data_IF_102793493851
#
_entry.id   IF_102793493851
#
_cell.length_a   1.000
_cell.length_b   1.000
_cell.length_c   1.000
_cell.angle_alpha   90.00
_cell.angle_beta   90.00
_cell.angle_gamma   90.00
#
_symmetry.space_group_name_H-M   'P 1'
#
loop_
_entity.id
_entity.type
_entity.pdbx_description
1 polymer ?
#
# COMPACT_ATOMS: atom_id res chain seq x y z
N UNK A 1 -36.42 54.00 74.69
CA UNK A 1 -34.96 53.39 74.48
C UNK A 1 -34.96 52.69 73.13
N UNK A 2 -34.23 52.72 72.21
CA UNK A 2 -33.80 52.27 70.81
C UNK A 2 -34.81 52.49 69.67
N UNK A 3 -34.63 53.45 68.75
CA UNK A 3 -33.53 53.55 67.55
C UNK A 3 -34.31 52.88 66.35
N UNK A 4 -34.46 54.31 65.60
CA UNK A 4 -34.28 54.18 64.19
C UNK A 4 -35.41 53.71 62.86
N UNK A 5 -36.20 54.24 62.06
CA UNK A 5 -36.53 53.45 60.38
C UNK A 5 -35.08 53.45 59.96
N UNK A 6 -35.89 52.19 59.25
CA UNK A 6 -35.00 52.37 58.18
C UNK A 6 -35.72 51.30 56.90
N UNK A 7 -36.52 51.79 55.75
CA UNK A 7 -36.89 51.36 54.61
C UNK A 7 -36.26 50.14 53.95
N UNK A 8 -36.60 49.27 53.40
CA UNK A 8 -35.54 48.28 52.33
C UNK A 8 -36.31 47.16 51.59
N UNK A 9 -36.96 47.07 50.69
CA UNK A 9 -37.26 46.36 49.69
C UNK A 9 -37.73 45.24 49.83
N UNK A 10 -38.76 44.20 49.17
CA UNK A 10 -39.25 43.37 48.88
C UNK A 10 -39.13 42.83 47.70
N UNK A 11 -37.76 41.52 46.81
CA UNK A 11 -37.68 41.61 45.93
C UNK A 11 -38.31 40.12 45.44
N UNK A 12 -39.41 40.36 44.62
CA UNK A 12 -40.02 39.52 43.93
C UNK A 12 -39.20 38.24 43.11
N UNK A 13 -39.01 37.35 42.88
CA UNK A 13 -38.14 36.36 42.34
C UNK A 13 -39.39 35.59 41.54
N UNK A 14 -40.15 35.89 40.43
CA UNK A 14 -40.26 35.71 39.20
C UNK A 14 -39.10 34.32 38.67
N UNK A 15 -39.52 33.06 38.76
CA UNK A 15 -39.17 32.09 38.31
C UNK A 15 -39.61 32.03 36.51
N UNK A 16 -38.76 32.39 35.53
CA UNK A 16 -39.02 32.17 34.01
C UNK A 16 -38.27 31.08 33.85
N UNK A 17 -39.19 30.12 33.66
CA UNK A 17 -38.70 28.29 32.84
C UNK A 17 -39.00 29.12 31.54
N UNK A 18 -37.58 29.13 31.24
CA UNK A 18 -36.81 28.81 29.21
C UNK A 18 -36.74 27.10 28.74
N UNK A 19 -38.41 26.51 28.46
CA UNK A 19 -38.19 25.68 27.69
C UNK A 19 -37.37 25.81 26.19
N UNK A 20 -35.96 25.48 26.16
CA UNK A 20 -35.67 25.71 24.87
C UNK A 20 -35.76 23.95 24.27
N UNK A 21 -36.95 23.94 23.55
CA UNK A 21 -36.90 22.65 22.46
C UNK A 21 -35.94 22.90 21.69
N UNK A 22 -34.58 21.69 21.68
CA UNK A 22 -33.99 21.90 20.52
C UNK A 22 -34.15 20.94 19.74
N UNK A 23 -35.18 21.09 19.05
CA UNK A 23 -35.35 19.85 17.73
C UNK A 23 -33.91 19.61 17.21
N UNK A 24 -32.91 18.91 17.53
CA UNK A 24 -31.76 18.96 16.85
C UNK A 24 -31.88 17.53 15.74
N UNK A 25 -32.44 17.90 14.09
CA UNK A 25 -32.16 16.98 12.85
C UNK A 25 -31.05 16.54 13.11
N UNK A 26 -31.42 14.51 13.36
CA UNK A 26 -30.16 14.27 13.06
C UNK A 26 -29.02 14.86 11.79
N UNK A 27 -27.84 14.40 11.97
CA UNK A 27 -26.87 14.95 10.59
C UNK A 27 -27.49 14.32 9.42
N UNK A 28 -27.49 15.12 8.45
CA UNK A 28 -28.04 14.60 7.26
C UNK A 28 -26.35 14.23 6.76
N UNK A 29 -25.86 12.88 6.80
CA UNK A 29 -24.96 12.46 5.79
C UNK A 29 -24.56 13.11 4.75
N UNK A 30 -23.61 13.92 4.16
CA UNK A 30 -23.59 14.71 3.06
C UNK A 30 -23.81 13.17 1.91
N UNK A 31 -24.81 12.44 1.56
CA UNK A 31 -24.59 11.82 0.45
C UNK A 31 -23.62 12.32 -0.75
N UNK A 32 -22.41 11.92 -0.47
CA UNK A 32 -21.30 11.42 -1.39
C UNK A 32 -21.86 11.62 -2.82
N UNK A 33 -22.37 11.85 -3.58
CA UNK A 33 -22.57 11.74 -5.27
C UNK A 33 -21.51 10.51 -5.38
N UNK A 34 -21.80 8.92 -5.63
CA UNK A 34 -20.71 8.46 -6.21
C UNK A 34 -20.41 9.01 -7.26
N UNK A 35 -19.27 9.42 -8.02
CA UNK A 35 -18.37 9.80 -8.69
C UNK A 35 -18.65 8.70 -9.95
N UNK A 36 -18.63 9.04 -11.47
CA UNK A 36 -18.72 8.13 -12.27
C UNK A 36 -17.60 6.89 -12.35
N UNK A 37 -17.58 5.74 -12.49
CA UNK A 37 -16.32 4.95 -12.62
C UNK A 37 -15.57 5.67 -13.45
N UNK A 38 -15.71 6.13 -14.15
CA UNK A 38 -14.85 6.90 -15.71
C UNK A 38 -13.88 8.24 -14.71
N UNK A 39 -14.63 8.85 -13.54
CA UNK A 39 -13.74 9.54 -12.77
C UNK A 39 -12.25 8.55 -12.33
N UNK A 40 -12.97 7.51 -11.99
CA UNK A 40 -11.07 6.86 -11.65
C UNK A 40 -10.12 6.21 -12.67
N UNK A 41 -10.69 5.88 -13.91
CA UNK A 41 -9.78 5.31 -14.31
C UNK A 41 -9.39 6.49 -15.72
N UNK A 42 -8.06 6.14 -16.04
CA UNK A 42 -7.68 7.56 -17.06
C UNK A 42 -6.45 7.14 -17.85
N UNK A 43 -6.19 6.89 -19.08
CA UNK A 43 -5.55 7.04 -20.14
C UNK A 43 -4.51 8.06 -20.20
N UNK A 44 -4.86 8.98 -19.55
CA UNK A 44 -4.23 10.54 -19.72
C UNK A 44 -4.84 11.72 -19.45
N UNK A 45 -6.33 11.61 -19.84
CA UNK A 45 -8.00 12.26 -20.54
C UNK A 45 -8.12 12.81 -18.97
N UNK A 46 -7.48 11.97 -17.47
CA UNK A 46 -7.59 12.60 -16.20
C UNK A 46 -6.32 12.28 -15.36
N UNK A 47 -6.47 13.20 -14.49
CA UNK A 47 -5.04 13.23 -13.71
C UNK A 47 -5.80 12.99 -12.22
N UNK A 48 -5.23 11.54 -12.12
CA UNK A 48 -5.93 10.84 -10.55
C UNK A 48 -5.28 11.16 -9.77
N UNK A 49 -4.09 11.86 -9.18
CA UNK A 49 -3.03 11.92 -8.22
C UNK A 49 -3.19 12.95 -7.48
N UNK A 50 -3.47 12.88 -6.41
CA UNK A 50 -4.40 14.40 -5.63
C UNK A 50 -3.27 15.44 -4.97
N UNK A 51 -3.24 16.08 -5.45
CA UNK A 51 -2.19 17.49 -5.02
C UNK A 51 -0.84 17.22 -5.64
N UNK A 52 -0.82 16.72 -7.12
CA UNK A 52 -0.09 16.65 -7.90
C UNK A 52 -0.08 17.34 -8.96
N UNK A 53 -1.39 17.53 -9.39
CA UNK A 53 -2.14 18.36 -10.65
C UNK A 53 -1.56 19.81 -10.68
N UNK A 54 -0.29 19.92 -11.98
CA UNK A 54 0.08 21.06 -11.55
C UNK A 54 -1.18 21.62 -13.05
N UNK A 55 -1.13 22.87 -12.83
CA UNK A 55 -1.74 23.39 -14.43
C UNK A 55 -1.73 23.00 -15.58
N UNK A 56 -0.18 22.63 -16.01
CA UNK A 56 0.82 21.95 -17.23
C UNK A 56 -0.19 20.26 -17.12
N UNK A 57 -0.38 19.95 -16.10
CA UNK A 57 -0.51 18.45 -16.46
C UNK A 57 -2.07 18.72 -16.51
N UNK A 58 -2.88 19.60 -15.92
CA UNK A 58 -4.47 19.83 -16.06
C UNK A 58 -4.32 20.11 -17.43
N UNK A 59 -3.81 20.91 -18.33
CA UNK A 59 -3.61 21.20 -19.73
C UNK A 59 -3.22 20.44 -20.96
N UNK A 60 -2.49 19.31 -20.28
CA UNK A 60 -2.35 18.72 -20.91
C UNK A 60 -2.91 17.12 -21.49
N UNK A 61 -3.96 16.93 -20.07
CA UNK A 61 -5.10 16.74 -20.22
C UNK A 61 -6.48 16.61 -20.94
N UNK A 62 -6.80 18.08 -21.04
CA UNK A 62 -7.61 18.25 -21.64
C UNK A 62 -6.88 18.40 -22.96
N UNK A 63 -6.05 19.20 -23.49
CA UNK A 63 -5.81 18.20 -25.03
C UNK A 63 -6.00 16.93 -25.38
N UNK A 64 -5.39 16.40 -24.58
CA UNK A 64 -5.69 14.95 -24.73
C UNK A 64 -7.07 14.24 -25.05
N UNK A 65 -8.00 14.79 -24.25
CA UNK A 65 -9.67 14.99 -24.48
C UNK A 65 -9.70 15.47 -25.66
N UNK A 66 -9.62 16.55 -26.31
CA UNK A 66 -9.16 17.47 -27.42
C UNK A 66 -8.92 16.71 -28.57
N UNK A 67 -7.91 15.24 -28.41
CA UNK A 67 -7.68 15.33 -29.34
C UNK A 67 -6.33 15.58 -30.28
N UNK A 68 -5.59 16.41 -29.28
CA UNK A 68 -4.51 17.23 -29.35
C UNK A 68 -3.15 16.53 -29.12
N UNK A 69 -2.73 15.58 -29.34
CA UNK A 69 -1.70 14.43 -29.17
C UNK A 69 -0.46 15.02 -28.79
N UNK A 70 0.35 15.93 -30.18
CA UNK A 70 1.43 16.58 -30.16
C UNK A 70 1.65 17.48 -28.84
N UNK A 71 0.49 18.26 -28.86
CA UNK A 71 0.69 19.40 -27.89
C UNK A 71 0.38 18.90 -26.33
N UNK A 72 -0.48 17.91 -26.19
CA UNK A 72 -0.32 17.42 -24.67
C UNK A 72 1.38 16.68 -24.33
N UNK A 73 1.86 16.08 -25.66
CA UNK A 73 3.26 15.21 -25.57
C UNK A 73 4.30 16.49 -24.88
N UNK A 74 4.24 17.68 -25.49
CA UNK A 74 5.17 18.99 -24.98
C UNK A 74 4.92 19.30 -23.71
N UNK A 75 3.38 19.19 -23.35
CA UNK A 75 3.26 19.55 -21.68
C UNK A 75 3.15 18.57 -21.36
N UNK A 76 2.93 17.40 -21.25
CA UNK A 76 3.69 16.33 -20.41
C UNK A 76 5.71 16.22 -20.25
N UNK A 77 6.23 16.37 -21.54
CA UNK A 77 7.40 16.08 -21.54
C UNK A 77 7.96 17.82 -20.72
N UNK A 78 7.57 18.41 -20.36
CA UNK A 78 7.51 19.82 -19.57
C UNK A 78 7.45 19.32 -18.45
N UNK A 79 5.86 18.98 -18.12
CA UNK A 79 5.60 18.50 -16.61
C UNK A 79 6.64 17.49 -16.44
N UNK A 80 7.13 16.24 -16.76
CA UNK A 80 8.06 15.62 -16.42
C UNK A 80 9.39 16.04 -16.23
N UNK A 81 9.75 17.46 -16.79
CA UNK A 81 11.25 18.02 -16.37
C UNK A 81 11.31 18.97 -15.28
N UNK A 82 10.04 19.49 -15.04
CA UNK A 82 9.98 19.89 -13.63
C UNK A 82 9.30 18.96 -12.53
N UNK A 83 9.39 17.89 -12.81
CA UNK A 83 8.77 16.84 -11.79
C UNK A 83 9.09 15.45 -12.35
N UNK A 84 10.57 15.08 -12.48
CA UNK A 84 11.21 13.69 -12.90
C UNK A 84 10.76 12.30 -12.24
N UNK A 85 10.15 12.57 -10.69
CA UNK A 85 9.73 11.42 -9.93
C UNK A 85 8.31 11.40 -9.97
N UNK A 86 7.66 12.14 -10.68
CA UNK A 86 6.21 11.95 -11.34
C UNK A 86 5.72 10.37 -11.95
N UNK A 87 5.63 9.66 -11.55
CA UNK A 87 4.98 8.29 -12.31
C UNK A 87 4.22 8.23 -13.60
N UNK A 88 3.11 9.33 -13.02
CA UNK A 88 1.49 9.26 -13.56
C UNK A 88 1.90 9.86 -14.84
N UNK A 89 2.60 10.86 -14.99
CA UNK A 89 3.09 12.04 -15.86
C UNK A 89 3.54 11.18 -16.73
N UNK A 90 4.72 9.90 -16.41
CA UNK A 90 5.78 9.19 -17.33
C UNK A 90 4.30 8.64 -18.10
N UNK A 91 3.57 7.67 -17.90
CA UNK A 91 2.62 6.67 -18.26
C UNK A 91 2.18 7.11 -19.10
N UNK A 92 1.16 8.46 -19.26
CA UNK A 92 0.64 9.41 -19.69
C UNK A 92 1.47 9.22 -20.64
N UNK A 93 3.05 10.38 -20.67
CA UNK A 93 3.46 10.35 -22.05
C UNK A 93 3.71 9.25 -22.70
N UNK A 94 3.98 8.40 -21.84
CA UNK A 94 4.21 6.79 -22.84
C UNK A 94 3.12 6.80 -23.47
N UNK A 95 2.13 6.67 -23.22
CA UNK A 95 0.61 6.09 -23.90
C UNK A 95 0.28 7.22 -25.08
N UNK A 96 0.83 8.13 -25.14
CA UNK A 96 0.46 9.23 -26.05
C UNK A 96 1.10 9.02 -27.43
N UNK A 97 2.50 8.70 -26.56
CA UNK A 97 3.82 8.53 -27.92
C UNK A 97 3.81 7.58 -28.53
N UNK A 98 2.41 6.43 -28.28
CA UNK A 98 2.03 5.17 -29.29
C UNK A 98 1.26 6.11 -30.23
N UNK A 99 0.32 7.06 -30.16
CA UNK A 99 -0.59 7.67 -31.02
C UNK A 99 -1.43 6.20 -31.41
N UNK A 100 -2.05 6.72 -33.06
CA UNK A 100 -3.04 5.72 -33.18
C UNK A 100 -2.69 4.17 -33.57
N UNK A 101 -1.01 3.86 -32.61
CA UNK A 101 -0.84 2.58 -33.02
C UNK A 101 -1.75 1.41 -32.37
N UNK A 102 -1.47 -0.11 -32.52
CA UNK A 102 -2.28 -1.33 -32.44
C UNK A 102 -1.22 -1.68 -30.60
N UNK A 103 -1.61 -1.11 -30.06
CA UNK A 103 -1.31 -1.38 -28.33
C UNK A 103 -1.60 -3.13 -27.33
N UNK A 104 -0.73 -3.43 -26.59
CA UNK A 104 -1.66 -3.95 -25.33
C UNK A 104 -1.69 -3.15 -24.33
N UNK A 105 -2.99 -3.57 -23.81
CA UNK A 105 -3.10 -2.67 -22.89
C UNK A 105 -3.40 -3.43 -21.45
N UNK A 106 -2.73 -3.03 -20.63
CA UNK A 106 -2.84 -3.68 -18.99
C UNK A 106 -3.45 -2.37 -18.01
N UNK A 107 -4.35 -2.49 -16.75
CA UNK A 107 -4.35 -1.75 -16.03
C UNK A 107 -3.33 -1.67 -14.57
N UNK A 108 -3.16 -0.60 -13.96
CA UNK A 108 -2.59 -0.59 -12.86
C UNK A 108 -3.73 -0.20 -11.40
N UNK A 109 -4.02 -0.49 -10.98
CA UNK A 109 -5.40 -0.54 -9.72
C UNK A 109 -4.62 0.33 -8.04
N UNK A 110 -4.52 0.98 -8.01
CA UNK A 110 -3.76 1.58 -6.86
C UNK A 110 -4.90 2.73 -5.87
N UNK A 111 -4.72 2.77 -4.55
CA UNK A 111 -5.46 4.02 -3.83
C UNK A 111 -4.77 5.79 -3.32
N UNK A 112 -4.57 5.88 -4.66
CA UNK A 112 -4.30 7.39 -5.09
C UNK A 112 -4.54 8.20 -3.54
N UNK A 113 -5.74 8.25 -3.09
CA UNK A 113 -6.23 9.53 -2.76
C UNK A 113 -6.21 9.03 -0.99
N UNK A 114 -6.13 7.37 -0.54
CA UNK A 114 -6.22 7.24 0.77
C UNK A 114 -4.27 6.70 1.03
N UNK A 115 -3.75 6.13 0.05
CA UNK A 115 -2.43 6.20 0.21
C UNK A 115 -1.60 6.65 -1.32
N UNK A 116 -1.61 7.53 -1.35
CA UNK A 116 -0.80 8.58 -2.08
C UNK A 116 0.58 8.25 -2.49
N UNK A 117 1.87 8.34 -1.27
CA UNK A 117 2.82 7.62 -1.32
C UNK A 117 3.34 5.80 -1.95
N UNK A 118 2.66 5.20 -1.40
CA UNK A 118 2.32 3.73 -1.78
C UNK A 118 2.05 3.56 -3.12
N UNK A 119 1.53 4.57 -3.15
CA UNK A 119 0.55 4.39 -4.48
C UNK A 119 1.63 4.74 -6.13
N UNK A 120 2.35 6.11 -5.65
CA UNK A 120 3.32 6.38 -6.21
C UNK A 120 4.50 5.35 -6.59
N UNK A 121 4.98 4.98 -5.30
CA UNK A 121 5.81 3.47 -5.31
C UNK A 121 5.62 2.48 -6.30
N UNK A 122 3.90 2.03 -6.18
CA UNK A 122 3.83 0.73 -7.28
C UNK A 122 3.72 1.28 -8.69
N UNK A 123 3.30 2.72 -8.79
CA UNK A 123 3.30 3.29 -10.20
C UNK A 123 4.60 3.22 -10.93
N UNK A 124 5.53 4.21 -10.10
CA UNK A 124 6.65 3.87 -10.21
C UNK A 124 7.52 2.36 -11.12
N UNK A 125 7.03 1.62 -10.93
CA UNK A 125 7.38 -0.07 -10.92
C UNK A 125 6.92 -0.48 -12.30
N UNK A 126 5.66 0.01 -12.28
CA UNK A 126 4.74 -0.21 -13.90
C UNK A 126 5.23 0.81 -14.90
N UNK A 127 5.39 1.89 -14.49
CA UNK A 127 5.76 3.25 -15.34
C UNK A 127 7.07 2.65 -16.05
N UNK A 128 8.16 2.27 -15.13
CA UNK A 128 9.67 1.58 -15.76
C UNK A 128 9.45 1.06 -16.78
N UNK A 129 8.67 -0.20 -16.10
CA UNK A 129 8.65 -1.25 -17.43
C UNK A 129 7.83 -0.66 -18.71
N UNK A 130 6.97 -0.07 -18.86
CA UNK A 130 6.48 0.59 -19.95
C UNK A 130 7.19 1.44 -20.26
N UNK A 131 8.19 2.04 -19.64
CA UNK A 131 9.01 2.64 -20.38
C UNK A 131 10.32 2.22 -20.96
N UNK A 132 10.50 1.20 -20.67
CA UNK A 132 11.72 0.21 -20.57
C UNK A 132 11.17 -1.08 -22.27
N UNK A 133 10.14 -1.36 -22.20
CA UNK A 133 9.36 -1.56 -23.51
C UNK A 133 9.24 -1.30 -23.96
N UNK A 134 8.42 -0.54 -24.36
CA UNK A 134 8.30 0.90 -25.45
C UNK A 134 9.57 1.67 -26.05
N UNK A 135 10.89 1.95 -25.32
CA UNK A 135 12.06 2.46 -26.16
C UNK A 135 12.53 0.76 -26.55
N UNK A 136 12.38 -0.07 -26.46
CA UNK A 136 13.08 -1.22 -26.81
C UNK A 136 12.20 -1.79 -28.04
N UNK A 137 11.48 -1.08 -28.87
CA UNK A 137 10.30 -1.43 -30.07
C UNK A 137 9.23 -2.41 -29.02
N UNK A 138 9.09 -2.41 -28.15
CA UNK A 138 7.43 -2.86 -27.88
C UNK A 138 7.81 -4.55 -27.59
N UNK A 139 6.30 -5.11 -27.52
CA UNK A 139 6.54 -6.82 -27.41
C UNK A 139 6.09 -7.36 -28.57
N UNK A 140 6.93 -8.10 -29.13
CA UNK A 140 7.21 -8.48 -30.43
C UNK A 140 6.47 -7.17 -32.01
N UNK A 141 6.98 -6.12 -31.45
CA UNK A 141 6.70 -4.54 -32.36
C UNK A 141 5.56 -4.01 -31.84
N UNK A 142 5.18 -4.08 -30.53
CA UNK A 142 3.54 -3.83 -30.26
C UNK A 142 3.94 -3.17 -28.82
N UNK A 143 3.45 -1.36 -29.01
CA UNK A 143 3.93 -1.23 -27.53
C UNK A 143 2.63 -1.39 -26.11
N UNK A 144 3.30 -1.01 -25.07
CA UNK A 144 2.67 -1.68 -23.86
C UNK A 144 1.55 0.24 -23.64
N UNK A 145 0.52 0.05 -23.61
CA UNK A 145 -0.57 0.92 -23.21
C UNK A 145 -0.85 0.70 -21.63
N UNK A 146 -0.91 1.68 -20.60
CA UNK A 146 -1.04 1.47 -19.20
C UNK A 146 -2.28 2.09 -18.72
N UNK A 147 -3.68 1.86 -18.64
CA UNK A 147 -4.54 2.60 -17.70
C UNK A 147 -4.25 2.91 -16.54
N UNK A 148 -4.34 3.89 -15.40
CA UNK A 148 -4.08 3.84 -14.20
C UNK A 148 -5.46 4.20 -13.79
N UNK A 149 -5.92 3.08 -12.75
CA UNK A 149 -7.27 3.28 -11.52
C UNK A 149 -6.84 3.45 -10.26
N UNK A 150 -7.88 4.06 -9.65
CA UNK A 150 -7.88 4.61 -8.62
C UNK A 150 -8.68 3.61 -7.90
N UNK A 151 -8.88 2.86 -6.87
CA UNK A 151 -10.09 2.45 -6.20
C UNK A 151 -9.96 2.44 -4.60
N UNK A 152 -9.03 3.77 -4.21
CA UNK A 152 -9.06 4.21 -3.06
C UNK A 152 -9.33 3.64 -1.42
N UNK A 153 -8.53 2.40 -1.68
CA UNK A 153 -8.61 1.03 -0.80
C UNK A 153 -10.05 0.70 -0.29
N UNK A 154 -11.14 1.44 -1.08
CA UNK A 154 -12.60 0.69 -0.96
C UNK A 154 -12.94 -0.71 -1.75
N UNK A 155 -13.45 -1.02 -1.41
CA UNK A 155 -13.60 -3.01 -2.22
C UNK A 155 -14.54 -2.56 -2.92
N UNK A 156 -15.93 -2.06 -2.59
CA UNK A 156 -16.98 -1.93 -3.53
C UNK A 156 -16.47 -1.02 -4.75
N UNK A 157 -15.59 0.00 -4.77
CA UNK A 157 -14.86 0.81 -5.98
C UNK A 157 -14.04 -0.03 -6.52
N UNK A 158 -13.37 -0.70 -5.86
CA UNK A 158 -12.27 -2.03 -6.63
C UNK A 158 -13.28 -2.58 -7.40
N UNK A 159 -14.07 -3.38 -7.02
CA UNK A 159 -15.01 -4.37 -7.59
C UNK A 159 -15.61 -3.65 -9.00
N UNK A 160 -15.93 -2.52 -9.15
CA UNK A 160 -16.27 -1.22 -10.13
C UNK A 160 -15.29 -1.05 -11.16
N UNK A 161 -14.00 -0.60 -10.31
CA UNK A 161 -12.73 -1.20 -11.35
C UNK A 161 -12.83 -2.19 -12.06
N UNK A 162 -12.88 -3.26 -11.74
CA UNK A 162 -12.28 -4.46 -11.77
C UNK A 162 -13.65 -4.58 -13.27
N UNK A 163 -15.09 -4.21 -13.30
CA UNK A 163 -15.54 -4.68 -13.92
C UNK A 163 -15.47 -3.55 -15.01
N UNK A 164 -14.87 -2.53 -15.05
CA UNK A 164 -14.48 -1.57 -16.17
C UNK A 164 -13.19 -2.04 -16.81
N UNK A 165 -12.28 -2.21 -16.24
CA UNK A 165 -11.17 -2.90 -16.80
C UNK A 165 -11.29 -4.41 -17.34
N UNK A 166 -12.73 -5.35 -16.42
CA UNK A 166 -12.84 -6.39 -18.01
C UNK A 166 -13.98 -6.26 -19.35
N UNK A 167 -14.35 -5.04 -18.86
CA UNK A 167 -15.68 -4.75 -19.98
C UNK A 167 -14.44 -4.43 -21.49
N UNK A 168 -13.18 -3.91 -20.98
CA UNK A 168 -12.36 -3.39 -22.13
C UNK A 168 -12.08 -4.77 -22.57
N UNK A 169 -11.95 -5.21 -23.21
CA UNK A 169 -11.81 -5.94 -24.33
C UNK A 169 -10.03 -6.15 -24.65
N UNK A 170 -9.62 -4.40 -25.05
CA UNK A 170 -8.18 -5.13 -25.16
C UNK A 170 -7.21 -4.30 -24.25
N UNK A 171 -7.76 -4.73 -22.31
CA UNK A 171 -7.09 -4.64 -21.58
C UNK A 171 -6.85 -6.18 -21.34
N UNK A 172 -5.42 -6.86 -21.00
CA UNK A 172 -5.13 -8.05 -21.30
C UNK A 172 -4.97 -8.41 -19.81
N UNK A 173 -4.03 -7.53 -18.99
CA UNK A 173 -3.98 -7.65 -17.14
C UNK A 173 -3.79 -6.55 -16.64
N UNK A 174 -3.84 -7.00 -15.52
CA UNK A 174 -4.02 -5.89 -14.15
C UNK A 174 -2.76 -6.05 -13.37
N UNK A 175 -2.13 -5.18 -13.10
CA UNK A 175 -1.01 -5.20 -11.99
C UNK A 175 -1.97 -3.76 -10.70
N UNK A 176 -1.99 -4.74 -9.25
CA UNK A 176 -2.77 -4.25 -8.40
C UNK A 176 -3.89 -5.42 -8.01
N UNK A 177 -4.63 -5.57 -6.73
CA UNK A 177 -4.92 -3.79 -5.89
C UNK A 177 -4.02 -3.74 -5.28
N UNK A 178 -4.26 -2.39 -4.44
CA UNK A 178 -3.20 -2.21 -3.39
C UNK A 178 -3.45 -2.47 -2.19
N UNK A 179 -4.62 -2.89 -1.66
CA UNK A 179 -4.52 -3.84 -0.52
C UNK A 179 -5.18 -5.13 -0.95
N UNK A 180 -5.05 -5.32 0.51
CA UNK A 180 -5.59 -7.40 0.73
C UNK A 180 -7.29 -7.24 0.21
N UNK A 181 -7.78 -6.45 1.20
CA UNK A 181 -9.14 -5.96 1.12
C UNK A 181 -9.74 -5.86 -0.32
N UNK A 182 -9.07 -4.54 -1.23
CA UNK A 182 -9.71 -4.39 -2.99
C UNK A 182 -8.82 -5.93 -3.91
N UNK A 183 -8.16 -6.15 -3.22
CA UNK A 183 -7.85 -7.47 -4.14
C UNK A 183 -8.58 -8.69 -4.08
N UNK A 184 -9.18 -8.72 -2.97
CA UNK A 184 -10.20 -9.84 -2.38
C UNK A 184 -11.41 -9.73 -3.29
N UNK A 185 -12.13 -8.27 -3.45
CA UNK A 185 -12.89 -7.71 -3.98
C UNK A 185 -13.12 -7.36 -5.36
N UNK A 186 -11.98 -7.22 -5.77
CA UNK A 186 -11.70 -7.41 -7.78
C UNK A 186 -11.45 -8.69 -7.98
N UNK A 187 -10.56 -9.51 -7.44
CA UNK A 187 -10.34 -10.95 -7.60
C UNK A 187 -11.32 -11.88 -7.76
N UNK A 188 -12.80 -11.25 -7.17
CA UNK A 188 -14.39 -12.45 -7.88
C UNK A 188 -14.66 -11.48 -8.98
N UNK A 189 -14.18 -10.79 -9.33
CA UNK A 189 -14.86 -10.22 -10.86
C UNK A 189 -13.74 -10.78 -12.21
N UNK A 190 -12.35 -10.78 -11.52
CA UNK A 190 -11.74 -10.98 -12.40
C UNK A 190 -11.26 -12.54 -12.68
N UNK A 191 -12.02 -13.10 -11.83
CA UNK A 191 -12.06 -14.58 -12.05
C UNK A 191 -13.27 -14.90 -12.77
N UNK A 192 -14.33 -14.05 -12.80
CA UNK A 192 -15.68 -14.58 -13.62
C UNK A 192 -15.43 -13.84 -15.02
N UNK A 193 -14.57 -13.05 -15.46
CA UNK A 193 -14.66 -12.36 -16.89
C UNK A 193 -13.10 -12.88 -17.35
N UNK A 194 -12.13 -13.88 -16.43
CA UNK A 194 -11.24 -14.22 -16.90
C UNK A 194 -10.08 -13.46 -17.44
N UNK A 195 -10.07 -12.47 -16.42
CA UNK A 195 -8.75 -11.43 -16.62
C UNK A 195 -7.68 -11.19 -15.41
N UNK A 196 -6.49 -12.12 -15.67
CA UNK A 196 -5.29 -11.77 -14.82
C UNK A 196 -4.90 -10.63 -14.18
N UNK A 197 -5.19 -10.66 -12.96
CA UNK A 197 -4.55 -9.66 -11.89
C UNK A 197 -3.28 -10.36 -11.18
N UNK A 198 -2.43 -9.34 -10.90
CA UNK A 198 -1.06 -9.78 -9.94
C UNK A 198 -0.86 -8.25 -9.05
N UNK A 199 -1.06 -8.53 -8.12
CA UNK A 199 -1.01 -7.99 -6.60
C UNK A 199 0.46 -7.98 -6.09
N UNK A 200 1.35 -6.47 -6.40
CA UNK A 200 2.27 -6.71 -5.54
C UNK A 200 2.84 -5.97 -4.35
N UNK A 201 1.24 -6.07 -3.70
CA UNK A 201 1.21 -5.09 -2.42
C UNK A 201 0.27 -6.31 -1.55
N UNK A 202 -0.79 -6.83 -2.12
CA UNK A 202 -1.56 -7.57 -1.29
C UNK A 202 -0.98 -8.86 -0.41
N UNK A 203 -0.98 -9.08 0.94
CA UNK A 203 -0.60 -10.55 1.37
C UNK A 203 -1.10 -11.12 2.16
N UNK A 204 -2.60 -10.91 2.29
CA UNK A 204 -3.35 -11.83 3.35
C UNK A 204 -2.99 -13.18 3.12
N UNK A 205 -3.02 -13.82 3.85
CA UNK A 205 -3.27 -15.29 3.96
C UNK A 205 -4.29 -15.76 2.84
N UNK A 206 -5.53 -15.18 2.83
CA UNK A 206 -6.47 -15.76 2.14
C UNK A 206 -6.49 -15.83 0.56
N UNK A 207 -5.29 -14.98 0.32
CA UNK A 207 -4.55 -14.21 -1.09
C UNK A 207 -4.51 -16.06 -1.93
N UNK A 208 -3.88 -16.88 -1.13
CA UNK A 208 -3.08 -17.98 -1.40
C UNK A 208 -3.69 -19.18 -2.27
N UNK A 209 -4.09 -19.34 -3.27
CA UNK A 209 -5.01 -19.70 -4.07
C UNK A 209 -6.43 -19.92 -3.89
N UNK A 210 -6.43 -18.21 -3.52
CA UNK A 210 -8.02 -17.71 -3.84
C UNK A 210 -8.78 -17.81 -5.35
N UNK A 211 -7.89 -17.61 -6.31
CA UNK A 211 -8.65 -16.91 -7.70
C UNK A 211 -7.74 -18.08 -8.59
N UNK A 212 -7.68 -18.89 -9.66
CA UNK A 212 -6.85 -19.07 -10.35
C UNK A 212 -6.53 -17.96 -11.36
N UNK A 213 -7.17 -16.46 -11.10
CA UNK A 213 -6.65 -15.28 -11.98
C UNK A 213 -6.10 -14.40 -11.34
N UNK A 214 -5.61 -14.71 -9.74
CA UNK A 214 -5.45 -13.77 -8.76
C UNK A 214 -4.00 -14.15 -8.64
N UNK A 215 -2.93 -13.59 -8.96
CA UNK A 215 -1.57 -13.54 -8.39
C UNK A 215 -0.91 -12.62 -7.88
N UNK A 216 -0.02 -12.76 -6.90
CA UNK A 216 1.14 -11.34 -6.54
C UNK A 216 2.31 -12.28 -6.35
N UNK A 217 3.26 -10.86 -6.30
CA UNK A 217 4.90 -10.67 -6.07
C UNK A 217 5.18 -10.38 -4.79
N UNK A 218 3.86 -10.21 -3.93
CA UNK A 218 4.36 -9.99 -2.64
C UNK A 218 4.26 -11.10 -1.78
N UNK A 219 4.58 -11.52 -1.07
CA UNK A 219 4.96 -12.69 0.07
C UNK A 219 3.92 -12.69 0.97
N UNK A 220 3.07 -13.86 1.20
CA UNK A 220 2.25 -13.82 2.04
C UNK A 220 2.75 -13.70 3.50
N UNK A 221 1.45 -13.17 4.30
CA UNK A 221 1.62 -13.00 5.91
C UNK A 221 2.01 -14.07 6.78
N UNK A 222 2.17 -15.19 6.30
CA UNK A 222 2.34 -16.20 6.72
C UNK A 222 3.94 -16.45 6.88
N UNK A 223 4.36 -15.95 5.99
CA UNK A 223 6.37 -15.81 5.94
C UNK A 223 7.16 -14.51 6.72
N UNK A 224 5.98 -13.20 7.02
CA UNK A 224 6.93 -12.31 8.01
C UNK A 224 6.32 -12.33 9.49
N UNK A 225 4.84 -13.26 9.32
CA UNK A 225 4.53 -13.76 10.25
C UNK A 225 5.57 -15.04 11.54
N UNK A 226 6.31 -15.92 10.40
CA UNK A 226 7.23 -16.77 10.86
C UNK A 226 8.47 -15.71 11.31
N UNK A 227 8.77 -15.01 10.18
CA UNK A 227 10.52 -14.68 10.04
C UNK A 227 10.36 -13.70 12.21
N UNK A 228 9.14 -12.48 12.21
CA UNK A 228 9.00 -11.99 12.95
C UNK A 228 9.31 -12.46 14.50
N UNK A 229 7.77 -13.67 14.24
CA UNK A 229 8.02 -14.80 15.67
C UNK A 229 8.92 -14.85 15.79
N UNK A 230 9.99 -15.76 15.29
CA UNK A 230 11.19 -16.10 15.15
C UNK A 230 12.50 -15.30 15.88
N UNK A 231 12.33 -14.03 15.36
CA UNK A 231 13.00 -13.06 15.63
C UNK A 231 12.74 -12.61 16.99
N UNK A 232 11.41 -12.59 17.35
CA UNK A 232 10.88 -12.09 19.01
C UNK A 232 11.70 -13.58 19.72
N UNK A 233 11.43 -14.63 19.33
CA UNK A 233 11.72 -15.72 20.38
C UNK A 233 13.35 -16.05 20.41
N UNK A 234 14.01 -16.11 19.66
CA UNK A 234 15.14 -16.37 19.50
C UNK A 234 16.38 -15.48 19.33
N UNK A 235 16.26 -14.09 19.13
CA UNK A 235 16.91 -13.03 19.04
C UNK A 235 16.74 -11.52 20.51
N UNK A 236 15.20 -11.24 20.67
CA UNK A 236 14.54 -10.88 21.46
C UNK A 236 14.73 -11.63 22.92
N UNK A 237 14.87 -13.00 22.77
CA UNK A 237 14.37 -13.61 23.85
C UNK A 237 13.22 -12.83 25.07
N UNK A 238 12.11 -13.10 23.98
CA UNK A 238 10.98 -12.38 24.43
C UNK A 238 9.66 -13.95 23.65
N UNK A 239 8.93 -14.04 24.82
CA UNK A 239 7.96 -15.33 24.68
C UNK A 239 6.60 -14.40 24.41
N UNK A 240 5.81 -13.38 25.10
CA UNK A 240 4.78 -13.21 25.39
C UNK A 240 4.53 -12.17 24.68
N UNK A 241 3.75 -12.17 23.71
CA UNK A 241 3.22 -10.92 22.49
C UNK A 241 2.08 -10.10 22.93
N UNK A 242 1.77 -9.12 22.70
CA UNK A 242 0.40 -8.21 22.67
C UNK A 242 0.17 -8.02 21.01
N UNK A 243 -0.85 -8.22 20.79
CA UNK A 243 -0.82 -7.97 19.15
C UNK A 243 -2.05 -6.21 19.13
N UNK A 244 -1.47 -5.52 18.17
CA UNK A 244 -2.32 -4.23 18.26
C UNK A 244 -2.64 -4.13 16.75
N UNK A 245 -3.75 -4.14 16.19
CA UNK A 245 -4.64 -4.81 14.80
C UNK A 245 -5.96 -4.08 14.23
N UNK A 246 -6.19 -4.22 13.24
CA UNK A 246 -7.42 -3.50 12.82
C UNK A 246 -8.34 -4.40 12.47
N UNK A 247 -9.49 -4.82 13.14
CA UNK A 247 -10.51 -5.81 13.14
C UNK A 247 -11.10 -5.70 11.52
N UNK A 248 -11.29 -4.14 11.07
CA UNK A 248 -12.20 -4.03 9.57
C UNK A 248 -10.93 -4.61 8.44
N UNK A 249 -9.98 -4.63 8.69
CA UNK A 249 -8.69 -5.25 7.42
C UNK A 249 -8.34 -6.26 7.39
N UNK A 250 -8.70 -6.82 6.36
CA UNK A 250 -8.02 -8.20 5.52
C UNK A 250 -6.62 -8.52 6.30
N UNK A 251 -5.88 -7.68 5.81
CA UNK A 251 -4.65 -7.60 5.78
C UNK A 251 -4.45 -7.71 7.77
N UNK A 252 -4.98 -6.90 8.43
CA UNK A 252 -4.57 -6.75 9.41
C UNK A 252 -4.70 -7.93 10.14
N UNK A 253 -6.13 -8.61 10.32
CA UNK A 253 -6.37 -9.90 10.59
C UNK A 253 -5.40 -11.16 10.32
N UNK A 254 -5.14 -11.01 8.99
CA UNK A 254 -4.20 -11.99 8.29
C UNK A 254 -2.94 -12.34 9.44
N UNK A 255 -2.38 -10.69 9.40
CA UNK A 255 -0.94 -11.09 9.56
C UNK A 255 -1.25 -11.22 11.30
N UNK A 256 -2.30 -10.57 12.14
CA UNK A 256 -2.20 -11.00 13.45
C UNK A 256 -2.91 -12.71 13.87
N UNK A 257 -3.22 -13.55 12.89
CA UNK A 257 -3.44 -14.93 13.00
C UNK A 257 -2.23 -15.59 12.91
N UNK A 258 -1.77 -14.76 11.46
CA UNK A 258 -0.34 -15.77 11.17
C UNK A 258 0.73 -15.83 12.03
N UNK A 259 0.74 -14.52 12.56
CA UNK A 259 1.97 -14.02 13.89
C UNK A 259 1.74 -15.24 15.34
N UNK A 260 0.35 -15.54 15.49
CA UNK A 260 -0.34 -16.01 16.57
C UNK A 260 0.14 -17.41 16.21
N UNK A 261 -0.57 -18.25 14.80
CA UNK A 261 -0.13 -19.64 14.70
C UNK A 261 1.43 -20.03 15.13
N UNK A 262 1.91 -18.36 14.41
CA UNK A 262 3.41 -19.22 14.21
C UNK A 262 4.11 -19.10 15.93
N UNK A 263 3.71 -18.44 16.82
CA UNK A 263 4.21 -18.82 18.08
C UNK A 263 3.61 -19.99 18.34
N UNK A 264 2.61 -20.39 18.25
CA UNK A 264 2.05 -21.38 18.99
C UNK A 264 2.83 -22.36 18.19
N UNK A 265 2.93 -22.91 16.96
CA UNK A 265 3.79 -23.77 16.29
C UNK A 265 5.10 -23.83 16.53
N UNK A 266 5.95 -22.78 16.97
CA UNK A 266 7.20 -23.01 17.86
C UNK A 266 7.22 -22.91 18.76
N UNK A 267 6.45 -23.46 19.60
CA UNK A 267 6.31 -23.83 20.85
C UNK A 267 6.99 -22.70 21.95
N UNK A 268 7.55 -21.96 21.81
CA UNK A 268 7.90 -21.11 22.60
C UNK A 268 7.78 -19.21 22.96
N UNK A 269 6.54 -19.33 22.69
CA UNK A 269 5.40 -18.15 22.68
C UNK A 269 4.03 -18.28 22.72
N UNK A 270 3.40 -16.90 23.52
CA UNK A 270 2.63 -17.18 23.11
C UNK A 270 2.02 -15.53 23.20
N UNK A 271 0.79 -15.13 22.66
CA UNK A 271 -0.04 -13.70 22.25
C UNK A 271 -0.78 -13.91 23.67
N UNK A 272 -0.17 -12.85 24.54
CA UNK A 272 -1.29 -12.57 25.95
C UNK A 272 -2.20 -11.97 26.04
N UNK A 273 -2.31 -10.94 24.43
CA UNK A 273 -3.48 -9.97 24.44
C UNK A 273 -3.36 -9.76 22.97
N UNK A 274 -4.73 -9.30 22.47
CA UNK A 274 -5.13 -8.84 21.41
C UNK A 274 -5.64 -7.25 21.57
N UNK A 275 -5.50 -6.35 21.10
CA UNK A 275 -5.88 -5.17 21.05
C UNK A 275 -6.84 -4.68 19.42
N UNK A 276 -7.67 -4.27 19.99
CA UNK A 276 -8.38 -3.58 18.39
C UNK A 276 -8.30 -2.35 18.12
N UNK A 277 -7.89 -1.77 17.61
CA UNK A 277 -7.21 -0.38 17.08
C UNK A 277 -8.51 0.25 16.58
N UNK A 278 -9.34 -0.80 15.70
CA UNK A 278 -10.24 -0.15 15.24
C UNK A 278 -12.00 0.15 16.18
N UNK A 279 -11.80 -0.18 17.70
CA UNK A 279 -12.24 -0.11 18.38
C UNK A 279 -12.87 1.28 18.56
N UNK A 280 -13.98 2.23 19.32
CA UNK A 280 -14.47 3.25 19.41
C UNK A 280 -13.80 3.35 20.27
N UNK A 281 -13.62 2.45 21.61
CA UNK A 281 -13.52 3.39 22.79
C UNK A 281 -11.55 2.92 22.85
N UNK A 282 -11.13 2.82 22.29
CA UNK A 282 -9.71 3.05 22.00
C UNK A 282 -9.09 3.65 22.43
N UNK A 283 -8.59 3.63 23.17
CA UNK A 283 -7.08 4.48 24.03
C UNK A 283 -5.89 3.70 23.78
N UNK A 284 -4.68 4.88 23.28
CA UNK A 284 -3.51 3.78 23.34
C UNK A 284 -2.97 4.08 24.24
N UNK A 285 -2.90 4.96 25.90
CA UNK A 285 -2.13 4.78 26.86
C UNK A 285 -2.55 3.59 27.79
N UNK A 286 -3.77 3.36 27.97
CA UNK A 286 -4.77 2.17 28.54
C UNK A 286 -4.15 1.36 28.13
N UNK A 287 -4.77 1.37 26.94
CA UNK A 287 -4.23 -0.35 26.34
C UNK A 287 -2.63 -0.62 26.57
N UNK A 288 -1.58 0.26 25.85
CA UNK A 288 -0.50 -0.24 26.55
C UNK A 288 0.12 -0.35 27.84
N UNK A 289 -0.99 -0.16 28.95
CA UNK A 289 -0.86 0.04 30.64
C UNK A 289 -1.27 -2.00 30.72
N UNK A 290 -2.27 -1.56 30.24
CA UNK A 290 -2.97 -2.89 29.66
C UNK A 290 -2.62 -4.39 29.54
N UNK A 291 -1.77 -4.17 28.52
CA UNK A 291 -1.14 -5.04 27.73
C UNK A 291 0.07 -5.38 28.63
N UNK A 292 0.78 -4.44 29.52
CA UNK A 292 1.87 -4.56 30.21
C UNK A 292 1.74 -5.38 31.36
N UNK A 293 -0.02 -5.00 32.07
CA UNK A 293 0.02 -5.76 33.06
C UNK A 293 -0.30 -6.93 32.69
N UNK A 294 -0.71 -7.50 31.62
CA UNK A 294 -0.99 -8.91 31.42
C UNK A 294 0.36 -9.64 31.03
N UNK A 295 1.37 -9.16 31.11
CA UNK A 295 2.91 -9.33 31.31
C UNK A 295 3.17 -9.69 29.77
N UNK A 296 2.76 -8.95 28.50
CA UNK A 296 3.55 -8.69 27.45
C UNK A 296 4.69 -8.31 27.68
N UNK A 297 5.68 -8.90 27.01
CA UNK A 297 7.39 -8.67 26.88
C UNK A 297 7.22 -8.17 25.76
N UNK A 298 7.05 -8.09 24.70
CA UNK A 298 7.01 -7.47 23.39
C UNK A 298 5.67 -7.19 22.44
N UNK A 299 5.51 -6.20 21.84
CA UNK A 299 4.56 -5.44 21.35
C UNK A 299 4.77 -5.96 19.60
N UNK A 300 3.32 -6.63 19.04
CA UNK A 300 3.28 -6.84 17.26
C UNK A 300 2.85 -6.11 16.66
N UNK A 301 2.84 -4.95 16.22
CA UNK A 301 1.98 -4.20 15.59
C UNK A 301 1.29 -4.51 14.24
N UNK A 302 0.27 -4.48 13.73
CA UNK A 302 -0.02 -5.03 12.34
C UNK A 302 -1.13 -4.30 11.48
N UNK A 303 -1.12 -2.79 12.17
CA UNK A 303 -2.45 -1.57 11.28
C UNK A 303 -2.16 -1.74 9.63
N UNK A 304 -3.67 -1.37 8.88
CA UNK A 304 -3.29 -0.84 7.80
C UNK A 304 -2.77 0.74 8.28
N UNK A 305 -2.88 1.22 6.87
CA UNK A 305 -2.88 2.75 6.47
C UNK A 305 -3.98 3.44 7.13
N UNK A 306 -5.29 3.18 7.10
CA UNK A 306 -6.33 3.85 7.69
C UNK A 306 -5.86 4.30 9.39
N UNK A 307 -5.58 3.22 10.43
CA UNK A 307 -5.18 3.33 11.73
C UNK A 307 -3.46 3.13 11.92
N UNK A 308 -2.53 3.88 10.88
CA UNK A 308 -1.21 4.44 11.08
C UNK A 308 -1.04 5.04 11.99
N UNK A 309 -1.33 6.58 12.00
CA UNK A 309 -1.53 7.40 12.84
C UNK A 309 -1.75 7.21 14.61
N UNK A 310 -3.34 6.43 14.37
CA UNK A 310 -3.47 6.06 15.61
C UNK A 310 -2.34 4.75 16.27
N UNK A 311 -1.98 3.88 15.22
CA UNK A 311 -0.92 2.66 15.65
C UNK A 311 0.38 3.93 16.85
N UNK A 312 0.57 5.00 15.61
CA UNK A 312 2.00 5.69 16.20
C UNK A 312 2.08 6.33 17.59
N UNK A 313 0.46 6.38 18.00
CA UNK A 313 0.06 6.71 19.57
C UNK A 313 0.35 5.63 20.17
N UNK A 314 0.22 4.24 20.01
CA UNK A 314 0.55 3.38 21.04
C UNK A 314 1.89 3.11 21.14
N UNK A 315 3.29 3.52 19.76
CA UNK A 315 4.43 3.60 19.92
C UNK A 315 4.87 4.58 20.86
N UNK A 316 4.11 5.72 21.01
CA UNK A 316 4.75 7.05 22.01
C UNK A 316 4.14 6.65 23.42
N UNK A 317 2.79 5.98 23.61
CA UNK A 317 2.65 5.36 24.62
C UNK A 317 3.21 4.31 25.32
N UNK A 318 3.87 3.30 24.68
CA UNK A 318 4.90 2.42 25.06
C UNK A 318 6.38 2.92 25.23
N UNK A 319 6.57 4.30 25.06
CA UNK A 319 7.66 5.17 25.88
C UNK A 319 9.40 4.11 26.28
N UNK A 320 9.38 3.33 24.91
CA UNK A 320 10.26 2.13 24.59
C UNK A 320 10.38 1.04 25.80
N UNK A 321 9.20 0.67 25.90
CA UNK A 321 9.04 -0.07 27.39
C UNK A 321 9.14 -1.49 27.31
N UNK A 322 8.65 -2.14 26.11
CA UNK A 322 8.19 -2.94 25.08
C UNK A 322 8.84 -2.92 23.73
N UNK A 323 9.40 -4.15 23.36
CA UNK A 323 10.36 -3.72 22.21
C UNK A 323 9.44 -4.09 20.83
N UNK A 324 9.47 -3.88 19.94
CA UNK A 324 7.75 -3.28 18.42
C UNK A 324 8.63 -4.22 17.55
N UNK A 325 7.83 -5.09 17.24
CA UNK A 325 7.64 -5.94 15.61
C UNK A 325 6.45 -5.18 15.50
N UNK A 326 6.64 -5.35 13.73
CA UNK A 326 5.51 -4.30 13.05
C UNK A 326 5.86 -5.21 11.68
N UNK A 327 4.15 -5.08 11.13
CA UNK A 327 3.82 -5.79 9.90
C UNK A 327 4.72 -4.09 8.76
N UNK A 328 4.58 -4.74 7.54
CA UNK A 328 5.36 -4.07 6.15
C UNK A 328 4.46 -2.67 6.00
N UNK A 329 3.55 -2.45 6.27
CA UNK A 329 2.39 -1.25 6.58
C UNK A 329 3.38 -0.25 7.21
N UNK A 330 4.80 -0.38 8.34
CA UNK A 330 5.02 0.14 8.77
C UNK A 330 6.54 0.85 7.79
N UNK A 331 6.63 0.20 7.00
CA UNK A 331 8.09 0.53 6.12
C UNK A 331 8.10 1.70 5.35
N UNK A 332 7.46 2.74 5.93
CA UNK A 332 7.44 4.05 5.59
C UNK A 332 8.41 5.30 6.07
N UNK A 333 8.42 6.76 5.32
CA UNK A 333 9.11 7.20 5.19
C UNK A 333 8.49 8.29 6.64
N UNK A 334 7.14 8.06 7.22
CA UNK A 334 6.43 8.65 7.98
C UNK A 334 6.73 7.97 9.39
N UNK A 335 6.87 6.64 9.28
CA UNK A 335 7.49 5.86 10.31
C UNK A 335 8.25 6.42 11.12
N UNK A 336 9.62 6.90 9.93
CA UNK A 336 10.77 7.36 10.64
C UNK A 336 10.59 8.90 11.32
N UNK A 337 9.72 9.34 10.42
CA UNK A 337 9.75 11.04 10.67
C UNK A 337 8.77 11.41 11.88
N UNK A 338 7.92 10.60 11.96
CA UNK A 338 6.89 11.02 13.19
C UNK A 338 7.15 10.04 14.13
N UNK A 339 7.26 8.71 14.46
CA UNK A 339 7.15 8.09 14.73
C UNK A 339 8.79 8.22 16.22
N UNK A 340 9.92 8.60 15.32
CA UNK A 340 11.23 9.60 15.74
C UNK A 340 11.93 8.40 16.26
N UNK A 341 12.34 8.76 17.49
CA UNK A 341 13.08 8.43 18.69
C UNK A 341 12.11 6.74 19.08
N UNK A 342 10.76 6.79 19.44
CA UNK A 342 9.80 5.80 20.10
C UNK A 342 9.77 4.41 18.93
N UNK A 343 10.32 4.67 18.15
CA UNK A 343 10.34 3.69 16.42
C UNK A 343 11.88 3.30 16.80
N UNK A 344 12.78 3.44 17.13
CA UNK A 344 13.83 2.94 17.53
C UNK A 344 14.19 1.65 17.87
N UNK A 345 14.77 0.86 16.90
CA UNK A 345 14.80 -0.76 17.29
C UNK A 345 13.87 -1.59 17.22
N UNK A 346 12.93 -0.65 16.17
CA UNK A 346 11.56 -1.39 15.94
C UNK A 346 12.29 -2.41 14.59
N UNK A 347 11.58 -3.70 14.42
CA UNK A 347 11.75 -4.77 13.82
C UNK A 347 10.74 -4.87 12.72
N UNK A 348 10.97 -5.13 11.31
CA UNK A 348 10.05 -5.51 10.24
C UNK A 348 10.50 -6.29 9.52
N UNK A 349 9.51 -6.99 9.28
CA UNK A 349 9.63 -8.05 8.64
C UNK A 349 9.40 -7.46 6.69
N UNK A 350 10.50 -7.55 5.70
CA UNK A 350 10.12 -6.57 4.63
C UNK A 350 10.53 -7.47 3.54
N UNK A 351 9.75 -7.58 2.15
CA UNK A 351 10.18 -8.12 1.16
C UNK A 351 11.85 -7.81 0.35
N UNK A 352 12.50 -8.80 0.70
CA UNK A 352 13.93 -8.38 0.41
C UNK A 352 15.07 -6.57 -0.63
N UNK A 353 15.49 -6.70 0.45
CA UNK A 353 15.83 -4.96 -0.59
C UNK A 353 17.11 -4.49 -1.05
N UNK A 354 18.27 -4.61 -0.18
CA UNK A 354 19.00 -3.79 -0.09
C UNK A 354 20.38 -3.67 -0.85
N UNK A 355 21.29 -4.50 -0.88
CA UNK A 355 23.00 -5.08 -1.25
C UNK A 355 22.87 -5.07 -2.83
N UNK A 356 21.90 -6.08 -3.13
CA UNK A 356 22.23 -6.62 -4.63
C UNK A 356 21.37 -5.22 -5.45
N UNK A 357 20.16 -4.66 -4.92
CA UNK A 357 19.24 -4.06 -6.03
C UNK A 357 20.00 -2.68 -6.46
N UNK A 358 21.17 -2.35 -5.16
CA UNK A 358 22.24 -0.77 -5.71
C UNK A 358 22.87 -1.27 -6.94
N UNK A 359 23.14 -2.64 -7.27
CA UNK A 359 23.75 -2.92 -8.57
C UNK A 359 23.13 -3.56 -9.47
N UNK A 360 22.06 -3.55 -9.61
CA UNK A 360 21.24 -4.41 -10.92
C UNK A 360 21.24 -3.46 -11.75
N UNK A 361 20.87 -3.58 -13.13
CA UNK A 361 20.60 -2.87 -14.48
C UNK A 361 19.44 -1.94 -13.55
N UNK A 362 18.17 -2.28 -13.01
CA UNK A 362 17.00 -2.08 -12.89
C UNK A 362 17.52 -0.73 -12.07
N UNK A 363 17.94 -0.89 -10.86
CA UNK A 363 18.34 0.41 -9.49
C UNK A 363 19.06 1.44 -10.53
N UNK A 364 20.22 1.15 -11.34
CA UNK A 364 20.53 2.04 -12.38
C UNK A 364 19.26 3.25 -13.35
N UNK A 365 18.61 2.11 -13.79
CA UNK A 365 17.21 3.16 -14.16
C UNK A 365 16.53 3.67 -13.58
N UNK A 366 16.35 3.16 -12.24
CA UNK A 366 15.19 3.72 -11.28
C UNK A 366 15.74 4.67 -10.79
N UNK A 367 17.14 5.06 -10.32
CA UNK A 367 17.78 6.58 -10.64
C UNK A 367 17.73 7.22 -11.41
N UNK A 368 18.01 6.66 -12.94
CA UNK A 368 17.70 7.88 -13.65
C UNK A 368 16.35 8.72 -14.08
N UNK A 369 15.53 7.52 -13.50
CA UNK A 369 13.73 8.04 -13.29
C UNK A 369 13.43 8.55 -12.96
N UNK A 370 13.77 8.13 -11.41
CA UNK A 370 13.05 8.58 -10.46
C UNK A 370 14.24 9.72 -9.08
N UNK A 371 14.85 9.83 -9.53
CA UNK A 371 16.16 10.59 -9.13
C UNK A 371 16.76 10.17 -7.10
N UNK A 372 16.22 9.17 -6.80
CA UNK A 372 16.17 8.62 -5.60
C UNK A 372 16.05 7.19 -5.33
N UNK A 373 16.51 6.55 -4.66
CA UNK A 373 16.10 4.92 -4.70
C UNK A 373 14.62 4.78 -4.56
N UNK A 374 14.61 3.75 -4.81
CA UNK A 374 13.20 3.29 -5.07
C UNK A 374 12.77 2.14 -3.98
N UNK A 375 11.70 2.09 -3.50
CA UNK A 375 11.46 1.09 -2.43
C UNK A 375 11.52 -0.59 -2.89
N UNK A 376 10.89 -1.83 -1.60
CA UNK A 376 10.24 -2.65 -2.70
C UNK A 376 8.97 -2.49 -3.20
N UNK A 377 8.19 -1.38 -3.02
CA UNK A 377 6.53 -1.51 -4.06
C UNK A 377 7.22 -0.99 -5.51
N UNK A 378 7.91 -0.50 -5.48
CA UNK A 378 8.38 0.14 -6.81
C UNK A 378 8.98 -1.81 -7.99
N UNK A 379 9.74 -2.21 -6.70
CA UNK A 379 10.51 -3.31 -6.94
C UNK A 379 9.19 -4.79 -7.41
N UNK A 380 8.58 -4.56 -6.38
CA UNK A 380 7.73 -5.55 -6.44
C UNK A 380 6.62 -5.35 -7.88
N UNK A 381 6.27 -4.12 -8.40
CA UNK A 381 5.49 -4.29 -9.11
C UNK A 381 5.86 -3.74 -10.34
N UNK A 382 7.18 -3.28 -10.59
CA UNK A 382 8.38 -3.87 -11.18
C UNK A 382 8.26 -5.02 -11.93
N UNK A 383 8.64 -5.86 -10.91
CA UNK A 383 8.20 -7.51 -11.29
C UNK A 383 6.70 -8.12 -11.43
N UNK A 384 5.98 -7.38 -11.39
CA UNK A 384 4.37 -8.24 -11.54
C UNK A 384 4.29 -7.37 -12.92
N UNK A 385 5.12 -6.48 -13.43
CA UNK A 385 4.58 -5.53 -14.91
C UNK A 385 5.61 -6.98 -15.83
N UNK A 386 6.36 -7.03 -15.21
CA UNK A 386 7.53 -7.76 -16.18
C UNK A 386 6.78 -9.30 -16.36
N UNK A 387 6.45 -9.86 -15.57
CA UNK A 387 5.71 -11.04 -15.67
C UNK A 387 4.55 -10.84 -16.36
N UNK A 388 3.58 -9.53 -16.11
CA UNK A 388 2.64 -10.07 -17.64
C UNK A 388 3.28 -9.61 -18.64
N UNK A 389 4.28 -8.87 -18.96
CA UNK A 389 5.13 -8.48 -20.34
C UNK A 389 5.33 -9.62 -20.75
N UNK A 390 6.22 -10.88 -20.17
CA UNK A 390 6.69 -11.94 -19.95
C UNK A 390 5.29 -12.92 -21.05
N UNK A 391 4.53 -12.77 -20.23
CA UNK A 391 2.84 -13.89 -20.50
C UNK A 391 2.43 -13.03 -21.38
N UNK A 392 2.22 -11.81 -21.94
CA UNK A 392 1.90 -11.52 -23.21
C UNK A 392 3.07 -11.50 -24.52
N UNK A 393 4.12 -11.75 -24.07
CA UNK A 393 5.03 -12.29 -25.55
C UNK A 393 4.88 -13.57 -25.72
N UNK A 394 4.54 -14.15 -24.66
CA UNK A 394 4.25 -16.02 -24.93
C UNK A 394 2.72 -16.12 -25.52
N UNK A 395 1.75 -15.49 -25.25
CA UNK A 395 0.48 -15.46 -25.99
C UNK A 395 -0.57 -14.37 -25.71
N UNK A 396 -0.81 -13.22 -26.31
CA UNK A 396 -1.28 -12.34 -26.14
C UNK A 396 -2.65 -12.08 -26.07
N UNK A 397 -3.55 -12.93 -25.20
CA UNK A 397 -4.61 -13.54 -24.66
C UNK A 397 -4.87 -13.48 -23.43
N UNK A 398 -6.39 -12.74 -23.01
CA UNK A 398 -6.38 -13.14 -21.39
C UNK A 398 -6.68 -14.50 -20.91
N UNK A 399 -6.90 -15.52 -21.78
CA UNK A 399 -6.33 -16.66 -21.47
C UNK A 399 -5.07 -17.22 -21.83
N UNK A 400 -4.33 -16.87 -22.32
CA UNK A 400 -3.13 -17.10 -23.00
C UNK A 400 -2.16 -16.64 -21.58
N UNK A 401 -2.17 -15.82 -21.40
CA UNK A 401 -1.40 -15.01 -19.96
C UNK A 401 -1.62 -15.65 -18.86
N UNK A 402 -2.80 -16.44 -18.44
CA UNK A 402 -3.53 -17.54 -17.81
C UNK A 402 -2.79 -18.29 -17.39
N UNK A 403 -2.33 -18.97 -18.29
CA UNK A 403 -2.03 -20.46 -19.21
C UNK A 403 -0.44 -20.18 -18.86
N UNK A 404 0.10 -19.18 -19.18
CA UNK A 404 1.77 -18.67 -19.28
C UNK A 404 2.01 -18.90 -18.04
N UNK A 405 1.57 -17.65 -16.81
CA UNK A 405 1.80 -17.60 -15.58
C UNK A 405 1.40 -18.85 -14.56
N UNK A 406 0.60 -19.46 -14.71
CA UNK A 406 0.32 -20.61 -14.65
C UNK A 406 1.33 -22.30 -14.51
N UNK A 407 2.39 -21.57 -15.60
CA UNK A 407 2.74 -22.91 -15.62
C UNK A 407 4.42 -23.01 -15.34
N UNK A 408 4.23 -24.27 -14.64
CA UNK A 408 5.75 -24.49 -13.68
C UNK A 408 6.97 -23.96 -14.56
N UNK A 409 7.45 -23.64 -15.68
CA UNK A 409 8.28 -23.42 -16.73
C UNK A 409 8.10 -21.87 -16.77
N UNK A 410 7.12 -21.09 -16.56
CA UNK A 410 6.94 -19.82 -16.74
C UNK A 410 8.12 -18.85 -15.48
N UNK A 411 9.06 -18.43 -16.26
CA UNK A 411 9.83 -17.57 -15.60
C UNK A 411 10.69 -16.05 -16.31
N UNK A 412 10.69 -15.06 -15.94
CA UNK A 412 11.25 -13.99 -16.25
C UNK A 412 12.26 -13.47 -15.51
N UNK A 413 12.51 -12.19 -16.23
CA UNK A 413 14.03 -12.03 -15.13
C UNK A 413 13.00 -10.53 -14.61
N UNK A 414 12.74 -10.40 -13.21
CA UNK A 414 12.57 -9.01 -12.47
C UNK A 414 13.94 -8.28 -12.38
N UNK A 415 13.51 -7.31 -11.07
CA UNK A 415 14.70 -6.25 -10.72
C UNK A 415 15.34 -7.09 -10.23
N UNK A 416 15.65 -8.07 -9.62
CA UNK A 416 16.67 -8.78 -9.18
C UNK A 416 17.11 -10.30 -9.39
N UNK A 417 15.97 -10.96 -9.73
CA UNK A 417 15.52 -12.04 -9.64
C UNK A 417 14.83 -12.68 -10.32
N UNK A 418 14.86 -14.19 -10.74
CA UNK A 418 13.64 -14.38 -11.65
C UNK A 418 12.38 -14.43 -11.31
N UNK A 419 11.45 -13.78 -12.00
CA UNK A 419 9.98 -14.06 -10.93
C UNK A 419 9.29 -15.48 -11.83
N UNK A 420 8.41 -16.17 -10.83
CA UNK A 420 8.08 -17.35 -10.92
C UNK A 420 6.46 -17.58 -9.79
N UNK A 421 5.74 -17.71 -10.22
CA UNK A 421 4.28 -18.41 -9.39
C UNK A 421 4.26 -19.75 -9.24
N UNK A 422 4.19 -20.27 -7.64
CA UNK A 422 3.06 -21.46 -7.83
C UNK A 422 2.28 -22.16 -7.58
N UNK A 423 1.60 -22.56 -7.68
CA UNK A 423 0.15 -23.22 -8.34
C UNK A 423 -0.61 -22.88 -7.68
N UNK A 424 -0.60 -21.85 -6.03
CA UNK A 424 -1.46 -21.05 -5.87
C UNK A 424 -1.46 -19.59 -6.10
N UNK A 425 -0.47 -19.06 -6.87
CA UNK A 425 -0.38 -18.02 -7.48
C UNK A 425 0.25 -17.33 -6.96
N UNK A 426 0.92 -17.56 -5.65
CA UNK A 426 2.17 -16.82 -4.96
C UNK A 426 3.56 -16.46 -5.98
N UNK A 427 4.55 -15.57 -5.43
CA UNK A 427 5.60 -16.49 -5.91
C UNK A 427 6.69 -16.58 -4.17
N UNK A 428 7.26 -17.45 -4.94
CA UNK A 428 8.63 -18.02 -3.85
C UNK A 428 9.43 -17.01 -3.53
N UNK A 429 9.74 -16.20 -2.62
CA UNK A 429 10.63 -14.55 -2.56
C UNK A 429 11.20 -14.57 -0.81
N UNK A 430 12.09 -14.38 -0.82
CA UNK A 430 12.94 -14.56 0.21
C UNK A 430 12.97 -12.88 1.26
N UNK A 431 12.55 -13.28 2.39
CA UNK A 431 11.89 -12.24 3.04
C UNK A 431 13.24 -11.46 3.37
N UNK A 432 13.74 -10.39 3.89
CA UNK A 432 14.52 -9.50 4.78
C UNK A 432 14.15 -8.73 6.48
N UNK A 433 14.45 -9.12 7.03
CA UNK A 433 14.20 -8.33 8.75
C UNK A 433 15.36 -7.05 8.67
N UNK A 434 14.51 -6.22 8.59
CA UNK A 434 14.77 -4.41 9.07
C UNK A 434 14.88 -4.11 10.50
N UNK A 435 15.57 -3.14 11.27
CA UNK A 435 15.62 -2.33 12.23
C UNK A 435 15.66 -0.97 11.71
N UNK A 436 14.93 -0.25 12.92
CA UNK A 436 15.32 1.33 12.67
C UNK A 436 16.07 1.57 13.36
N UNK A 437 16.96 1.91 12.88
CA UNK A 437 18.33 2.54 13.05
C UNK A 437 18.69 4.44 13.34
N UNK A 438 19.56 4.84 13.93
CA UNK A 438 20.47 6.33 13.47
C UNK A 438 20.49 5.93 12.17
N UNK A 439 20.17 7.15 11.50
CA UNK A 439 20.67 7.63 10.02
C UNK A 439 22.42 7.86 10.27
N UNK A 440 22.69 7.55 9.05
CA UNK A 440 24.44 8.18 8.83
C UNK A 440 24.67 8.87 8.00
N UNK A 441 23.38 9.59 6.99
CA UNK A 441 23.89 10.56 6.31
C UNK A 441 22.46 11.47 6.31
N UNK A 442 22.69 12.72 7.26
CA UNK A 442 21.72 13.81 7.43
C UNK A 442 20.50 13.22 7.59
N UNK A 443 19.72 12.44 7.47
CA UNK A 443 18.69 12.00 7.88
C UNK A 443 18.79 11.87 9.50
N UNK A 444 17.46 11.64 10.33
CA UNK A 444 17.77 11.24 11.68
C UNK A 444 17.34 9.46 11.97
N UNK A 445 17.01 8.58 11.22
CA UNK A 445 16.64 7.43 11.27
C UNK A 445 16.54 6.82 10.11
N UNK A 446 16.72 6.05 9.90
CA UNK A 446 16.68 4.61 8.93
C UNK A 446 16.15 3.62 8.77
N UNK A 447 16.03 2.46 7.70
CA UNK A 447 15.53 0.98 7.97
C UNK A 447 16.58 0.33 7.64
N UNK A 448 17.46 -0.27 8.62
CA UNK A 448 18.44 -0.99 8.30
C UNK A 448 18.71 -2.53 8.03
N UNK A 449 18.77 -3.57 7.41
CA UNK A 449 18.81 -4.94 7.01
C UNK A 449 19.93 -5.47 8.56
N UNK A 450 19.20 -6.50 9.25
CA UNK A 450 20.05 -7.06 10.28
C UNK A 450 21.04 -8.00 9.94
N UNK A 451 20.99 -8.73 8.54
CA UNK A 451 22.29 -9.26 8.00
C UNK A 451 23.14 -8.65 7.88
N UNK A 452 23.06 -7.14 8.20
CA UNK A 452 24.80 -6.41 7.78
C UNK A 452 25.40 -6.23 9.06
N UNK A 453 24.58 -6.68 9.92
CA UNK A 453 25.78 -6.62 11.51
C UNK A 453 26.66 -7.84 11.66
N UNK A 454 26.31 -8.99 10.69
CA UNK A 454 27.02 -10.13 10.86
C UNK A 454 28.50 -9.68 9.96
N UNK A 455 29.02 -8.38 9.14
CA UNK A 455 30.06 -8.19 9.07
C UNK A 455 31.15 -7.11 10.04
N UNK A 456 30.40 -7.13 11.18
CA UNK A 456 30.80 -6.12 11.77
C UNK A 456 31.24 -6.77 13.43
N UNK A 457 31.43 -8.35 12.82
CA UNK A 457 31.68 -8.82 14.74
C UNK A 457 32.96 -9.66 14.48
N UNK A 458 33.91 -9.49 13.04
CA UNK A 458 35.52 -9.78 13.05
C UNK A 458 35.98 -8.70 13.14
#
# INVERSE_FOLDING_TARGET
>A
MAIAAGIGATASVTLATWMISRSVAPPVMPTIASSPIADHISFGETILTPGKTTLIKQEAADQITAGNLSQAATLLETARRANPADPETLIYLNNIRIGANKTYTIGVAVPLATQPSTSTEVLRGVAQVQNEVNQSGGINGVKLKVAIATDNSDPELATQVAEAFAADSNLLGVVGHGTSDTTLAAGEVYQSQELVAISPVSSAVQLSGFSPYVFRTMPSDQAPAKHLSQYMVTRLKKHKAAIFFNSRSAYSRSLKDAFKDALFYNGKGQVVAEVDLSSPDFNPVDSVEEVIKQGADAMMLAPNQELFDRTLLVVDANQNRLPLLAGDAFYLPKTLQVGGKAVLGMILAVPTYQVEVDRSPFQKQAKLLWGDRVNWRTVLSYDATQALVGAIKRSPTRKGIRRSLADPKFSVMGALNRVSFSEKGDRPIELEIVKVTPARSGKKFEFRPISSDKQRSN
#
